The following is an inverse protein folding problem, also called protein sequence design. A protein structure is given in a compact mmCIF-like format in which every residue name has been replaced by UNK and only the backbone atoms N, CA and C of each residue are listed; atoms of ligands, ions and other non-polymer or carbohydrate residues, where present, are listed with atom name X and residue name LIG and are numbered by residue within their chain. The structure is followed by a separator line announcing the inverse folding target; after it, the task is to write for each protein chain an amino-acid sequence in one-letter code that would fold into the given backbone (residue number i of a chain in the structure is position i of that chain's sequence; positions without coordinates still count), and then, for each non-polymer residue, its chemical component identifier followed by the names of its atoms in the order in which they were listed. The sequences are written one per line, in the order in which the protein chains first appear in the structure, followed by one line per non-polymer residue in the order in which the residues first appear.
data_IF_186214118056
#
_entry.id   IF_186214118056
#
_cell.length_a   1.000
_cell.length_b   1.000
_cell.length_c   1.000
_cell.angle_alpha   90.00
_cell.angle_beta   90.00
_cell.angle_gamma   90.00
#
_symmetry.space_group_name_H-M   'P 1'
#
loop_
_entity.id
_entity.type
_entity.pdbx_description
1 polymer ?
#
# COMPACT_ATOMS: atom_id res chain seq x y z
N UNK A 1 4.11 -9.15 9.86
CA UNK A 1 4.31 -8.92 8.84
C UNK A 1 5.99 -9.49 7.95
N UNK A 2 5.95 -10.02 7.25
CA UNK A 2 7.14 -10.43 6.54
C UNK A 2 7.38 -10.06 5.25
N UNK A 3 6.93 -8.98 4.65
CA UNK A 3 6.92 -8.20 3.75
C UNK A 3 6.39 -7.25 3.30
N UNK A 4 6.83 -6.23 3.25
CA UNK A 4 6.21 -4.73 2.94
C UNK A 4 7.19 -4.26 1.84
N UNK A 5 5.98 -2.87 1.43
CA UNK A 5 6.69 -1.67 0.46
C UNK A 5 5.76 -0.62 0.79
N UNK A 6 6.93 0.54 1.02
CA UNK A 6 5.76 1.80 1.35
C UNK A 6 6.27 2.40 -0.03
N UNK A 7 4.95 2.56 -0.91
CA UNK A 7 5.11 3.49 -1.92
C UNK A 7 4.74 5.28 -1.91
N UNK A 8 5.70 6.41 -2.02
CA UNK A 8 4.92 7.46 -1.97
C UNK A 8 4.64 8.13 -3.19
N UNK A 9 3.89 8.91 -3.44
CA UNK A 9 2.79 9.36 -4.11
C UNK A 9 3.53 10.95 -4.64
N UNK A 10 3.97 11.12 -6.23
CA UNK A 10 4.25 12.42 -6.35
C UNK A 10 3.45 13.54 -6.67
N UNK A 11 4.19 14.53 -6.79
CA UNK A 11 3.30 16.23 -6.40
C UNK A 11 1.60 15.97 -7.65
N UNK A 12 2.27 15.26 -8.35
CA UNK A 12 1.38 15.62 -9.87
C UNK A 12 0.11 14.33 -9.68
N UNK A 13 0.27 13.13 -8.69
CA UNK A 13 -0.68 12.32 -8.45
C UNK A 13 -0.17 11.03 -9.36
N UNK A 14 0.70 11.18 -10.29
CA UNK A 14 0.74 10.55 -11.40
C UNK A 14 1.47 9.35 -11.17
N UNK A 15 2.35 8.97 -10.39
CA UNK A 15 3.24 8.21 -9.98
C UNK A 15 3.59 7.84 -8.65
N UNK A 16 3.49 6.56 -8.76
CA UNK A 16 4.27 5.84 -7.20
C UNK A 16 5.40 5.55 -6.75
N UNK A 17 6.11 5.85 -6.25
CA UNK A 17 7.72 4.94 -6.11
C UNK A 17 7.76 4.45 -4.86
N UNK A 18 8.60 3.62 -5.29
CA UNK A 18 9.16 3.12 -3.39
C UNK A 18 10.17 3.72 -2.79
N UNK A 19 9.36 4.22 -1.62
CA UNK A 19 10.30 4.80 -0.23
C UNK A 19 10.44 3.42 0.52
N UNK A 20 10.50 2.99 1.09
CA UNK A 20 10.66 1.69 1.53
C UNK A 20 10.36 0.32 1.32
N UNK A 21 11.48 -0.54 1.83
CA UNK A 21 11.24 -1.67 1.42
C UNK A 21 11.60 -2.93 2.56
N UNK A 22 10.91 -3.98 3.15
CA UNK A 22 11.66 -5.07 3.70
C UNK A 22 11.33 -6.61 3.06
N UNK A 23 11.83 -7.58 3.53
CA UNK A 23 11.59 -8.92 2.93
C UNK A 23 11.35 -8.79 1.40
N UNK A 24 11.56 -7.96 0.58
CA UNK A 24 11.41 -7.97 -0.90
C UNK A 24 12.93 -8.11 -1.60
N UNK A 25 12.94 -8.23 -2.44
CA UNK A 25 14.46 -8.16 -3.49
C UNK A 25 14.67 -6.80 -3.91
N UNK A 26 16.00 -6.31 -3.55
CA UNK A 26 16.36 -4.98 -3.32
C UNK A 26 16.02 -4.49 -4.62
N UNK A 27 15.83 -5.02 -6.48
CA UNK A 27 15.75 -4.20 -6.96
C UNK A 27 14.17 -3.44 -7.34
N UNK A 28 13.11 -4.23 -6.29
CA UNK A 28 12.00 -3.54 -6.21
C UNK A 28 12.09 -2.26 -5.82
N UNK A 29 13.51 -1.85 -5.40
CA UNK A 29 13.16 -0.34 -4.24
C UNK A 29 13.23 0.20 -5.95
N UNK A 30 13.37 0.48 -6.96
CA UNK A 30 13.57 0.80 -8.17
C UNK A 30 12.38 1.25 -8.98
N UNK A 31 11.25 0.19 -8.48
CA UNK A 31 9.98 0.51 -8.83
C UNK A 31 9.08 1.47 -8.82
N UNK A 32 8.88 1.65 -9.75
CA UNK A 32 7.65 2.92 -10.40
C UNK A 32 6.39 2.47 -11.04
N UNK A 33 4.98 3.07 -10.45
CA UNK A 33 3.93 2.55 -10.91
C UNK A 33 3.37 3.99 -11.11
N UNK A 34 2.55 4.05 -12.26
CA UNK A 34 1.76 4.51 -13.10
C UNK A 34 0.61 4.33 -12.61
N UNK A 35 0.30 5.77 -11.93
CA UNK A 35 -1.51 5.30 -11.29
C UNK A 35 -2.83 5.36 -12.39
N UNK A 36 -2.44 5.92 -13.83
CA UNK A 36 -3.54 5.52 -14.84
C UNK A 36 -3.26 4.48 -15.32
N UNK A 37 -2.60 3.99 -15.34
CA UNK A 37 -2.46 2.51 -15.68
C UNK A 37 -3.04 1.25 -14.71
N UNK A 38 -3.53 1.38 -13.55
CA UNK A 38 -4.51 0.93 -13.04
C UNK A 38 -5.78 1.33 -12.01
N UNK A 39 -6.56 1.34 -12.49
CA UNK A 39 -8.25 1.50 -12.12
C UNK A 39 -7.63 1.35 -10.06
N UNK A 40 -7.27 0.53 -10.13
CA UNK A 40 -7.06 -0.09 -8.68
C UNK A 40 -6.53 1.01 -8.09
N UNK A 41 -5.06 1.30 -8.54
CA UNK A 41 -4.46 2.36 -7.80
C UNK A 41 -5.01 4.16 -7.65
N UNK A 42 -5.90 4.32 -9.37
CA UNK A 42 -6.93 5.36 -9.24
C UNK A 42 -7.78 5.68 -7.84
N UNK A 43 -8.46 4.69 -7.62
CA UNK A 43 -9.75 4.74 -6.63
C UNK A 43 -8.54 4.74 -5.42
N UNK A 44 -8.03 4.02 -4.75
CA UNK A 44 -7.01 4.11 -3.67
C UNK A 44 -6.26 5.84 -3.69
N UNK A 45 -5.90 6.34 -4.36
CA UNK A 45 -5.64 7.72 -4.59
C UNK A 45 -6.30 8.52 -4.12
N UNK A 46 -7.76 8.61 -5.21
CA UNK A 46 -8.75 8.94 -4.87
C UNK A 46 -9.16 9.19 -3.54
N UNK A 47 -9.35 7.78 -2.85
CA UNK A 47 -10.11 7.81 -1.68
C UNK A 47 -9.11 6.64 -0.71
N UNK A 48 -8.93 7.15 0.55
CA UNK A 48 -8.44 6.27 1.32
C UNK A 48 -9.43 5.27 1.64
N UNK A 49 -8.71 4.28 1.33
CA UNK A 49 -9.24 2.89 1.49
C UNK A 49 -7.83 1.73 1.84
N UNK A 50 -8.69 0.75 2.46
CA UNK A 50 -7.63 -0.30 2.61
C UNK A 50 -8.50 -1.48 2.26
N UNK A 51 -7.62 -2.59 1.34
CA UNK A 51 -8.28 -4.14 1.13
C UNK A 51 -7.20 -5.35 1.43
N UNK A 52 -7.77 -5.66 1.70
CA UNK A 52 -7.37 -7.28 2.42
C UNK A 52 -7.97 -8.35 1.35
N UNK A 53 -6.63 -8.79 0.42
CA UNK A 53 -6.61 -9.98 -0.80
C UNK A 53 -7.00 -11.10 0.42
N UNK A 54 -7.62 -12.11 0.01
CA UNK A 54 -7.79 -13.70 0.59
C UNK A 54 -8.21 -14.41 -0.79
N UNK A 55 -7.92 -15.54 -0.55
CA UNK A 55 -8.63 -16.96 -1.40
C UNK A 55 -9.83 -16.76 -1.85
N UNK A 56 -11.00 -16.12 -1.36
CA UNK A 56 -12.17 -15.62 -1.53
C UNK A 56 -12.46 -14.50 -2.35
N UNK A 57 -11.38 -13.73 -2.36
CA UNK A 57 -11.58 -12.35 -3.29
C UNK A 57 -10.60 -12.27 -4.46
N UNK A 58 -9.20 -13.18 -4.15
CA UNK A 58 -8.45 -12.58 -4.81
C UNK A 58 -8.61 -12.81 -6.36
N UNK A 59 -9.21 -14.06 -7.16
CA UNK A 59 -9.76 -14.50 -8.11
C UNK A 59 -10.17 -12.99 -8.91
N UNK A 60 -11.04 -12.19 -8.07
CA UNK A 60 -11.38 -11.25 -8.66
C UNK A 60 -10.76 -9.59 -8.42
N UNK A 61 -9.79 -9.93 -7.79
CA UNK A 61 -9.20 -8.27 -7.13
C UNK A 61 -7.63 -8.68 -7.82
N UNK A 62 -7.13 -9.50 -7.74
CA UNK A 62 -6.07 -9.73 -8.34
C UNK A 62 -5.53 -9.23 -9.80
N UNK A 63 -6.75 -9.45 -10.77
CA UNK A 63 -6.40 -8.76 -12.57
C UNK A 63 -5.96 -7.45 -12.28
N UNK A 64 -6.90 -6.27 -11.23
CA UNK A 64 -6.41 -5.29 -11.26
C UNK A 64 -5.07 -4.69 -10.27
N UNK A 65 -4.62 -5.82 -9.97
CA UNK A 65 -3.30 -4.87 -9.42
C UNK A 65 -2.01 -5.12 -10.15
N UNK A 66 -1.06 -3.89 -10.84
CA UNK A 66 -0.43 -3.87 -11.32
C UNK A 66 0.72 -5.07 -11.96
N UNK A 67 1.11 -5.62 -12.57
CA UNK A 67 1.50 -6.71 -13.05
C UNK A 67 2.87 -6.73 -12.08
N UNK A 68 4.05 -6.11 -12.02
CA UNK A 68 4.97 -6.03 -10.87
C UNK A 68 4.86 -6.23 -9.90
N UNK A 69 3.48 -5.56 -8.76
CA UNK A 69 2.94 -6.19 -7.61
C UNK A 69 2.45 -7.32 -7.54
N UNK A 70 1.89 -8.01 -8.70
CA UNK A 70 1.49 -9.55 -8.84
C UNK A 70 2.44 -10.69 -8.59
N UNK A 71 3.68 -9.73 -9.31
CA UNK A 71 5.24 -10.42 -9.28
C UNK A 71 5.71 -10.48 -8.28
N UNK A 72 5.77 -9.54 -7.87
CA UNK A 72 6.52 -9.56 -6.08
C UNK A 72 5.55 -9.97 -5.03
N UNK A 73 4.17 -9.83 -4.86
CA UNK A 73 3.32 -10.37 -4.08
C UNK A 73 2.54 -11.69 -4.48
N UNK A 74 3.08 -12.74 -4.73
CA UNK A 74 2.42 -13.95 -5.52
C UNK A 74 1.72 -14.75 -4.79
N UNK A 75 1.69 -14.50 -3.36
CA UNK A 75 1.02 -15.48 -2.68
C UNK A 75 -0.93 -15.14 -2.26
N UNK A 76 -1.45 -15.48 -1.92
CA UNK A 76 -2.84 -15.72 -1.36
C UNK A 76 -3.40 -14.26 -1.00
N UNK A 77 -2.43 -13.87 0.27
CA UNK A 77 -2.72 -12.84 1.21
C UNK A 77 -2.05 -11.58 0.95
N UNK A 78 -2.67 -10.48 1.04
CA UNK A 78 -2.27 -9.15 0.75
C UNK A 78 -3.45 -7.89 1.73
N UNK A 79 -2.40 -7.06 1.89
CA UNK A 79 -3.30 -5.96 2.58
C UNK A 79 -2.66 -4.93 1.76
N UNK A 80 -3.19 -4.02 1.20
CA UNK A 80 -3.14 -2.11 0.81
C UNK A 80 -3.66 -2.01 1.63
N UNK A 81 -3.45 -0.81 2.09
CA UNK A 81 -3.59 0.60 2.42
C UNK A 81 -3.11 1.66 2.00
N UNK A 82 -3.97 2.70 1.66
CA UNK A 82 -3.73 4.21 1.08
C UNK A 82 -3.67 4.96 2.48
N UNK A 83 -2.55 5.92 2.86
CA UNK A 83 -2.24 6.65 3.95
C UNK A 83 -2.15 8.30 3.50
N UNK A 84 -3.18 8.95 4.35
CA UNK A 84 -3.96 10.18 3.99
C UNK A 84 -3.15 11.45 5.31
N UNK A 85 -3.35 12.20 4.32
CA UNK A 85 -2.92 13.72 5.11
C UNK A 85 -4.17 14.43 4.52
N UNK A 86 -4.52 15.33 5.71
CA UNK A 86 -5.43 16.36 4.92
C UNK A 86 -6.18 16.03 3.82
N UNK A 87 -7.04 14.88 4.01
CA UNK A 87 -7.87 14.20 2.80
C UNK A 87 -7.04 13.94 1.59
N UNK A 88 -5.79 14.48 1.79
CA UNK A 88 -5.23 13.38 0.42
C UNK A 88 -4.20 12.25 0.64
N UNK A 89 -4.07 11.23 -0.07
CA UNK A 89 -3.45 10.51 -0.66
C UNK A 89 -2.18 10.86 -0.25
N UNK A 90 -1.21 10.03 0.33
CA UNK A 90 0.23 10.78 -0.10
C UNK A 90 0.74 9.25 -0.37
N UNK A 91 0.55 8.45 0.86
CA UNK A 91 1.41 6.93 0.16
C UNK A 91 0.60 5.68 0.44
N UNK A 92 1.17 4.83 -0.32
CA UNK A 92 0.04 3.34 -0.34
C UNK A 92 1.57 2.61 0.92
N UNK A 93 0.88 2.04 1.57
CA UNK A 93 1.49 0.35 2.52
C UNK A 93 1.07 -0.30 1.70
N UNK A 94 1.99 -1.43 1.30
CA UNK A 94 1.91 -3.09 1.18
C UNK A 94 2.00 -4.31 1.79
N UNK A 95 0.93 -4.90 2.57
CA UNK A 95 2.12 -5.62 3.14
C UNK A 95 1.71 -7.55 3.00
N UNK A 96 2.34 -8.16 3.37
CA UNK A 96 1.76 -9.80 3.60
C UNK A 96 2.68 -10.22 4.51
N UNK A 97 2.50 -12.02 4.52
CA UNK A 97 2.95 -13.01 5.40
C UNK A 97 3.88 -14.15 4.44
N UNK A 98 4.11 -13.57 3.23
CA UNK A 98 4.96 -14.43 2.49
C UNK A 98 3.55 -14.84 1.91
N UNK A 99 2.33 -14.22 1.58
CA UNK A 99 0.91 -15.02 1.21
C UNK A 99 0.43 -15.91 1.55
N UNK A 100 0.85 -16.30 3.05
CA UNK A 100 -0.04 -16.93 3.94
C UNK A 100 -1.30 -16.06 5.09
N UNK A 101 -2.11 -16.57 5.06
CA UNK A 101 -3.34 -16.13 6.28
C UNK A 101 -2.93 -15.00 6.73
N UNK A 102 -3.53 -13.63 7.39
CA UNK A 102 -3.22 -12.61 8.52
C UNK A 102 -4.00 -13.15 9.36
N UNK A 103 -3.39 -13.35 10.94
CA UNK A 103 -4.69 -13.39 12.41
C UNK A 103 -5.34 -11.76 12.12
N UNK A 104 -6.44 -11.67 12.83
CA UNK A 104 -7.12 -10.70 13.27
C UNK A 104 -6.59 -9.71 13.31
N UNK A 105 -5.62 -10.23 14.61
CA UNK A 105 -4.58 -9.02 15.45
C UNK A 105 -3.60 -8.69 14.68
N UNK A 106 -2.65 -9.45 13.62
CA UNK A 106 -2.47 -8.56 12.44
C UNK A 106 -2.66 -7.79 11.67
N UNK A 107 -4.05 -8.01 10.84
CA UNK A 107 -4.80 -6.99 10.44
C UNK A 107 -5.10 -5.62 11.19
N UNK A 108 -5.29 -6.04 12.63
CA UNK A 108 -5.43 -4.99 13.42
C UNK A 108 -4.36 -4.34 13.48
N UNK A 109 -3.05 -4.45 13.77
CA UNK A 109 -1.97 -4.06 14.39
C UNK A 109 -1.78 -3.25 13.19
N UNK A 110 -1.99 -3.70 11.93
CA UNK A 110 -1.73 -3.05 10.72
C UNK A 110 -2.67 -1.67 10.13
N UNK A 111 -3.72 -1.67 10.23
CA UNK A 111 -4.71 -0.50 10.64
C UNK A 111 -3.75 0.36 11.77
N UNK A 112 -3.50 0.30 12.80
CA UNK A 112 -3.39 0.77 14.04
C UNK A 112 -1.84 1.83 13.38
N UNK A 113 -1.01 0.87 13.26
CA UNK A 113 0.21 1.64 13.03
C UNK A 113 0.18 2.72 11.57
N UNK A 114 -1.00 2.24 10.96
CA UNK A 114 -1.25 2.83 9.55
C UNK A 114 -1.54 4.40 9.91
N UNK A 115 -2.99 4.27 10.93
CA UNK A 115 -3.04 5.66 11.93
C UNK A 115 -2.24 6.34 12.47
N UNK A 116 -1.03 5.92 12.90
CA UNK A 116 0.27 6.18 13.21
C UNK A 116 0.69 6.98 12.85
N UNK A 117 0.97 6.76 11.20
CA UNK A 117 2.30 7.11 10.42
C UNK A 117 0.97 8.60 9.79
N UNK A 118 -0.42 8.40 9.72
CA UNK A 118 -1.04 9.68 9.84
C UNK A 118 -1.37 10.52 10.43
N UNK A 119 -1.14 9.96 11.49
CA UNK A 119 -1.24 11.20 12.60
C UNK A 119 0.00 11.97 13.07
N UNK A 120 1.29 11.42 12.77
CA UNK A 120 2.80 11.55 12.09
C UNK A 120 2.56 12.88 11.32
N UNK A 121 2.14 12.90 10.17
CA UNK A 121 1.83 13.32 8.99
C UNK A 121 1.29 14.44 9.21
N UNK A 122 0.57 14.34 9.89
CA UNK A 122 -0.67 15.85 9.85
C UNK A 122 -0.16 16.56 11.32
N UNK A 123 0.66 15.56 12.40
CA UNK A 123 1.49 16.27 13.34
C UNK A 123 2.60 17.49 12.43
N UNK A 124 3.34 16.61 11.64
CA UNK A 124 4.41 17.37 10.96
C UNK A 124 4.23 18.65 9.89
N UNK A 125 2.86 18.39 9.13
CA UNK A 125 2.39 19.14 8.21
C UNK A 125 1.72 20.73 9.17
N UNK A 126 1.51 20.47 10.09
CA UNK A 126 0.50 21.40 10.42
C UNK A 126 1.83 22.00 11.63
N UNK A 127 3.17 21.70 12.06
CA UNK A 127 3.92 22.14 12.71
C UNK A 127 4.53 23.49 12.15
N UNK A 128 4.16 23.64 10.65
CA UNK A 128 4.73 25.24 10.28
C UNK A 128 3.57 26.30 10.73
N UNK A 129 2.79 26.41 11.07
CA UNK A 129 1.92 27.33 11.73
C UNK A 129 1.92 27.89 13.21
#
# INVERSE_FOLDING_TARGET
MHRVMLLMVDRSLSHLRVQQLYGLPGEAASLTLQAKQSPLLQRLLEKSAQIRLTPANRAQFAPHLPSSLRQLFRGEHLLIRSLSCNGRVLMLAIADQGGVPFSEISVQAFGKTAQCIEKALHSFTNRSQ
#
